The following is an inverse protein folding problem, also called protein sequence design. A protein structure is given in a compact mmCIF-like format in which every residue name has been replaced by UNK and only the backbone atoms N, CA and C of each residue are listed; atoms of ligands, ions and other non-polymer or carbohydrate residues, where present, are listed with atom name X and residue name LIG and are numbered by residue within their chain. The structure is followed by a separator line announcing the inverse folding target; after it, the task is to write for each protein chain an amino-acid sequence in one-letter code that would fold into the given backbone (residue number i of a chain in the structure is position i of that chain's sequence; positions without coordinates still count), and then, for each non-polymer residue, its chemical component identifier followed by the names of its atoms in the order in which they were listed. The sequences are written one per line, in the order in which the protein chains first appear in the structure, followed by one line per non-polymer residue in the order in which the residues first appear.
data_IF_354131700573
#
_entry.id   IF_354131700573
#
_cell.length_a   1.000
_cell.length_b   1.000
_cell.length_c   1.000
_cell.angle_alpha   90.00
_cell.angle_beta   90.00
_cell.angle_gamma   90.00
#
_symmetry.space_group_name_H-M   'P 1'
#
loop_
_entity.id
_entity.type
_entity.pdbx_description
1 polymer ?
#
# COMPACT_ATOMS: atom_id res chain seq x y z
N UNK A 1 2.84 9.56 -17.87
CA UNK A 1 3.36 9.02 -16.45
C UNK A 1 3.29 9.64 -15.25
N UNK A 2 1.62 10.04 -15.03
CA UNK A 2 0.93 10.17 -13.78
C UNK A 2 0.05 8.96 -13.13
N UNK A 3 -0.32 8.26 -13.87
CA UNK A 3 -0.89 7.05 -13.49
C UNK A 3 -0.69 5.87 -12.79
N UNK A 4 0.53 5.55 -12.84
CA UNK A 4 0.80 4.28 -12.38
C UNK A 4 1.50 3.98 -10.81
N UNK A 5 0.81 5.65 -10.43
CA UNK A 5 1.48 5.75 -8.63
C UNK A 5 0.06 5.72 -8.03
N UNK A 6 -1.22 5.49 -8.64
CA UNK A 6 -2.71 5.72 -8.31
C UNK A 6 -3.12 3.88 -8.36
N UNK A 7 -2.21 3.20 -9.07
CA UNK A 7 -2.90 1.31 -9.29
C UNK A 7 -2.51 0.90 -7.98
N UNK A 8 -1.54 1.21 -7.24
CA UNK A 8 -1.19 0.41 -6.24
C UNK A 8 -2.13 1.27 -4.93
N UNK A 9 -2.69 2.07 -5.14
CA UNK A 9 -3.58 2.27 -3.72
C UNK A 9 -5.14 1.86 -3.85
N UNK A 10 -5.50 0.89 -5.63
CA UNK A 10 -6.84 0.55 -5.68
C UNK A 10 -7.04 -0.72 -4.93
N UNK A 11 -6.24 -1.72 -4.28
CA UNK A 11 -6.71 -3.08 -4.45
C UNK A 11 -6.91 -3.23 -3.06
N UNK A 12 -7.32 -2.65 -2.04
CA UNK A 12 -7.14 -2.60 -0.72
C UNK A 12 -8.80 -1.66 -0.37
N UNK A 13 -9.36 -1.36 -0.83
CA UNK A 13 -10.75 -0.77 -0.48
C UNK A 13 -11.92 -1.70 -0.60
N UNK A 14 -12.06 -2.47 -0.77
CA UNK A 14 -13.17 -3.50 -0.52
C UNK A 14 -13.25 -4.83 0.82
N UNK A 15 -13.41 -3.79 1.77
CA UNK A 15 -13.73 -5.27 2.75
C UNK A 15 -14.43 -4.01 3.89
N UNK A 16 -15.30 -3.39 4.02
CA UNK A 16 -15.76 -2.66 5.29
C UNK A 16 -17.07 -2.17 4.66
N UNK A 17 -18.13 -2.54 4.58
CA UNK A 17 -19.38 -1.99 4.34
C UNK A 17 -20.63 -3.32 4.65
N UNK A 18 -20.96 -3.35 6.01
CA UNK A 18 -22.08 -3.78 6.41
C UNK A 18 -22.14 -3.41 7.89
N UNK A 19 -23.55 -2.96 8.71
CA UNK A 19 -23.58 -3.16 10.18
C UNK A 19 -24.28 -1.54 10.47
N UNK A 20 -25.32 -1.23 10.07
CA UNK A 20 -25.94 0.29 10.58
C UNK A 20 -26.89 -0.43 11.69
N UNK A 21 -26.72 -0.10 12.99
CA UNK A 21 -27.56 -0.12 14.37
C UNK A 21 -29.09 -0.50 14.45
N UNK A 22 -29.07 -1.60 15.66
CA UNK A 22 -30.38 -1.38 16.54
C UNK A 22 -29.89 -1.53 17.79
N UNK A 23 -30.43 -0.87 18.65
CA UNK A 23 -30.45 -0.35 20.16
C UNK A 23 -31.62 -1.28 20.60
N UNK A 24 -31.64 -2.25 21.84
CA UNK A 24 -32.30 -2.62 22.58
C UNK A 24 -31.73 -2.77 23.94
N UNK A 25 -32.75 -2.22 24.83
CA UNK A 25 -32.40 -2.32 26.36
C UNK A 25 -32.50 -3.45 27.10
N UNK A 26 -31.74 -3.91 28.01
CA UNK A 26 -32.03 -4.11 29.64
C UNK A 26 -32.10 -5.80 30.09
N UNK A 27 -31.18 -6.13 30.84
CA UNK A 27 -31.53 -7.02 31.98
C UNK A 27 -31.28 -8.98 32.02
N UNK A 28 -30.09 -8.98 32.51
CA UNK A 28 -29.73 -9.68 33.51
C UNK A 28 -30.02 -10.97 33.86
N UNK A 29 -29.24 -12.36 34.39
CA UNK A 29 -28.93 -13.58 33.84
C UNK A 29 -29.94 -14.71 34.36
N UNK A 30 -29.79 -16.04 34.12
CA UNK A 30 -29.70 -17.22 34.90
C UNK A 30 -29.56 -18.32 33.79
N UNK A 31 -27.94 -19.09 34.54
CA UNK A 31 -28.12 -20.71 34.13
C UNK A 31 -28.84 -21.14 33.55
N UNK A 32 -27.91 -22.22 32.87
CA UNK A 32 -27.36 -24.00 33.11
C UNK A 32 -28.46 -25.20 32.08
N UNK A 33 -27.60 -25.73 31.32
CA UNK A 33 -27.60 -27.75 31.64
C UNK A 33 -28.00 -28.18 30.45
N UNK A 34 -27.80 -29.05 29.76
CA UNK A 34 -27.51 -30.43 29.06
C UNK A 34 -28.44 -29.87 27.45
N UNK A 35 -27.75 -30.62 26.25
CA UNK A 35 -27.59 -32.13 26.14
C UNK A 35 -29.11 -32.65 25.72
N UNK A 36 -28.32 -33.42 24.13
CA UNK A 36 -28.98 -34.88 23.57
C UNK A 36 -28.94 -34.43 21.86
N UNK A 37 -28.38 -36.10 21.91
CA UNK A 37 -27.96 -36.22 20.49
C UNK A 37 -29.47 -36.82 19.49
N UNK A 38 -29.25 -36.70 18.62
CA UNK A 38 -30.16 -37.97 17.58
C UNK A 38 -29.46 -37.98 16.09
N UNK A 39 -29.15 -38.64 15.69
CA UNK A 39 -28.46 -39.48 14.40
C UNK A 39 -29.93 -38.88 13.24
N UNK A 40 -29.71 -38.96 12.24
CA UNK A 40 -30.67 -39.61 11.54
C UNK A 40 -30.09 -39.75 9.58
N UNK A 41 -29.87 -41.14 9.39
CA UNK A 41 -29.72 -41.55 8.07
C UNK A 41 -30.73 -41.82 7.10
N UNK A 42 -29.76 -41.59 5.77
CA UNK A 42 -30.27 -41.89 4.95
C UNK A 42 -31.55 -42.31 3.82
N UNK A 43 -31.60 -42.61 2.38
CA UNK A 43 -31.06 -42.90 1.63
C UNK A 43 -31.38 -41.93 0.25
N UNK A 44 -29.83 -42.48 -0.58
CA UNK A 44 -30.02 -42.69 -1.99
C UNK A 44 -30.93 -43.48 -2.86
N UNK A 45 -31.03 -42.97 -4.14
CA UNK A 45 -31.62 -43.20 -4.99
C UNK A 45 -30.96 -42.97 -6.65
N UNK A 46 -30.27 -43.83 -7.32
CA UNK A 46 -29.54 -44.62 -8.44
C UNK A 46 -31.21 -44.89 -9.55
N UNK A 47 -31.25 -43.94 -10.74
CA UNK A 47 -31.83 -44.47 -11.87
C UNK A 47 -30.98 -44.71 -12.98
N UNK A 48 -30.32 -45.82 -13.51
CA UNK A 48 -30.40 -46.18 -15.01
C UNK A 48 -29.86 -44.93 -15.49
N UNK A 49 -29.04 -45.64 -17.38
CA UNK A 49 -29.17 -45.00 -18.26
C UNK A 49 -30.01 -45.74 -19.04
N UNK A 50 -30.61 -45.32 -20.77
CA UNK A 50 -30.15 -46.05 -21.55
C UNK A 50 -30.51 -45.11 -22.83
N UNK A 51 -29.81 -45.35 -23.63
CA UNK A 51 -29.87 -44.35 -24.87
C UNK A 51 -30.25 -44.54 -25.91
N UNK A 52 -30.63 -43.83 -26.97
CA UNK A 52 -30.29 -43.61 -28.68
C UNK A 52 -30.91 -42.76 -29.14
N UNK A 53 -29.63 -41.89 -30.23
CA UNK A 53 -29.89 -41.04 -31.61
C UNK A 53 -30.68 -40.15 -31.35
N UNK A 54 -30.47 -38.66 -31.57
CA UNK A 54 -30.68 -37.99 -33.21
C UNK A 54 -29.63 -37.46 -33.15
N UNK A 55 -28.67 -37.49 -34.56
CA UNK A 55 -27.77 -36.64 -35.03
C UNK A 55 -29.01 -35.42 -35.83
N UNK A 56 -28.56 -34.33 -35.73
CA UNK A 56 -28.43 -33.24 -36.68
C UNK A 56 -27.07 -32.18 -36.37
N UNK A 57 -26.78 -31.95 -37.73
CA UNK A 57 -25.70 -31.41 -37.54
C UNK A 57 -26.05 -29.81 -37.76
N UNK A 58 -25.13 -28.75 -37.34
CA UNK A 58 -25.10 -27.56 -37.96
C UNK A 58 -25.87 -26.28 -37.00
N UNK A 59 -25.56 -25.43 -36.97
CA UNK A 59 -25.28 -24.31 -36.52
C UNK A 59 -24.69 -23.23 -35.50
N UNK A 60 -23.34 -22.23 -36.03
CA UNK A 60 -22.39 -21.81 -35.88
C UNK A 60 -22.80 -21.00 -34.33
N UNK A 61 -21.92 -21.26 -33.76
CA UNK A 61 -21.02 -19.39 -33.53
C UNK A 61 -21.56 -18.53 -32.86
N UNK A 62 -21.03 -17.97 -31.41
CA UNK A 62 -21.44 -16.87 -30.41
C UNK A 62 -22.33 -16.95 -29.86
N UNK A 63 -22.06 -17.98 -28.50
CA UNK A 63 -22.79 -17.64 -27.17
C UNK A 63 -21.95 -17.34 -26.12
N UNK A 64 -20.68 -17.42 -26.28
CA UNK A 64 -19.65 -17.00 -24.81
C UNK A 64 -19.61 -15.71 -24.53
N UNK A 65 -20.57 -15.00 -24.12
CA UNK A 65 -20.23 -13.48 -24.25
C UNK A 65 -21.30 -13.78 -23.05
N UNK A 66 -21.58 -14.16 -22.16
CA UNK A 66 -22.25 -13.53 -20.67
C UNK A 66 -21.66 -14.12 -19.25
N UNK A 67 -20.48 -13.71 -18.44
CA UNK A 67 -20.38 -14.16 -17.00
C UNK A 67 -18.94 -14.56 -16.88
N UNK A 68 -18.20 -15.52 -17.46
CA UNK A 68 -16.97 -15.58 -17.51
C UNK A 68 -15.59 -15.03 -18.65
N UNK A 69 -15.22 -14.12 -18.41
CA UNK A 69 -13.76 -13.35 -19.25
C UNK A 69 -12.81 -13.33 -18.21
N UNK A 70 -12.83 -13.50 -17.06
CA UNK A 70 -12.21 -13.11 -16.11
C UNK A 70 -11.29 -14.52 -15.78
N UNK A 71 -11.79 -15.91 -15.74
CA UNK A 71 -11.61 -16.79 -15.04
C UNK A 71 -10.84 -17.56 -16.39
N UNK A 72 -11.18 -16.96 -17.80
CA UNK A 72 -10.88 -18.25 -19.42
C UNK A 72 -9.18 -17.16 -19.19
N UNK A 73 -9.20 -16.06 -18.42
CA UNK A 73 -8.20 -15.23 -18.72
C UNK A 73 -6.58 -15.40 -18.15
N UNK A 74 -7.11 -15.54 -16.41
CA UNK A 74 -6.26 -16.10 -15.49
C UNK A 74 -5.64 -17.02 -15.78
N UNK A 75 -6.13 -18.26 -16.55
CA UNK A 75 -6.34 -19.46 -17.12
C UNK A 75 -5.13 -19.38 -17.78
N UNK A 76 -5.23 -18.46 -19.01
CA UNK A 76 -4.77 -18.28 -20.25
C UNK A 76 -3.00 -18.26 -20.01
N UNK A 77 -3.02 -17.01 -19.06
CA UNK A 77 -1.79 -16.25 -18.57
C UNK A 77 -0.63 -17.50 -18.06
N UNK A 78 -1.60 -18.21 -16.83
CA UNK A 78 -1.36 -19.20 -16.17
C UNK A 78 -0.84 -20.74 -16.94
N UNK A 79 -1.32 -20.56 -17.93
CA UNK A 79 -1.27 -21.60 -18.80
C UNK A 79 0.32 -21.46 -20.05
N UNK A 80 0.08 -20.56 -20.21
CA UNK A 80 1.49 -19.75 -21.29
C UNK A 80 2.46 -19.81 -20.25
N UNK A 81 2.37 -19.54 -18.93
CA UNK A 81 3.90 -19.48 -17.86
C UNK A 81 4.45 -21.04 -17.45
N UNK A 82 3.09 -21.51 -16.99
CA UNK A 82 3.27 -23.17 -16.38
C UNK A 82 3.76 -24.04 -18.42
N UNK A 83 3.35 -23.70 -19.43
CA UNK A 83 4.18 -24.12 -20.20
C UNK A 83 5.26 -23.59 -20.79
N UNK A 84 6.09 -22.61 -20.14
CA UNK A 84 7.23 -22.00 -20.61
C UNK A 84 7.34 -21.09 -21.77
N UNK A 85 6.39 -20.60 -22.14
CA UNK A 85 6.04 -19.81 -23.47
C UNK A 85 6.82 -19.11 -23.42
N UNK A 86 7.85 -18.74 -24.32
CA UNK A 86 8.29 -17.83 -24.67
C UNK A 86 7.83 -16.30 -24.85
N UNK A 87 8.29 -15.12 -24.54
CA UNK A 87 7.63 -13.86 -24.71
C UNK A 87 7.39 -13.69 -26.18
N UNK A 88 8.26 -13.59 -26.89
CA UNK A 88 7.90 -13.76 -28.48
C UNK A 88 6.66 -14.32 -29.02
N UNK A 89 6.64 -15.52 -28.02
CA UNK A 89 5.43 -16.46 -28.52
C UNK A 89 4.23 -15.98 -28.32
N UNK A 90 4.10 -15.53 -27.11
CA UNK A 90 2.76 -14.44 -26.38
C UNK A 90 2.68 -12.81 -27.31
N UNK A 91 3.70 -12.25 -27.51
CA UNK A 91 3.36 -11.23 -28.26
C UNK A 91 3.16 -11.56 -29.57
N UNK A 92 2.96 -12.56 -30.24
CA UNK A 92 2.76 -13.10 -31.74
C UNK A 92 1.22 -14.25 -31.47
N UNK A 93 0.76 -14.07 -30.25
CA UNK A 93 -0.58 -14.85 -30.06
C UNK A 93 -1.27 -13.68 -29.65
N UNK A 94 -0.50 -12.76 -29.40
CA UNK A 94 -1.70 -11.35 -28.51
C UNK A 94 -1.95 -10.28 -29.99
N UNK A 95 -1.43 -10.58 -31.22
CA UNK A 95 -1.06 -10.15 -32.17
C UNK A 95 -0.25 -8.75 -31.97
N UNK A 96 0.81 -8.61 -31.29
CA UNK A 96 1.57 -7.46 -30.87
C UNK A 96 3.37 -7.86 -31.32
N UNK A 97 3.16 -8.63 -32.21
CA UNK A 97 4.06 -8.75 -33.13
C UNK A 97 4.67 -7.23 -34.51
N UNK A 98 5.86 -6.76 -34.02
CA UNK A 98 6.22 -5.57 -35.20
C UNK A 98 5.92 -4.71 -34.20
N UNK A 99 4.84 -4.56 -33.27
CA UNK A 99 4.23 -3.41 -32.69
C UNK A 99 5.61 -2.71 -31.48
N UNK A 100 5.55 -2.01 -31.05
CA UNK A 100 6.84 -1.16 -30.10
C UNK A 100 6.35 0.35 -30.13
N UNK A 101 7.13 0.28 -28.55
CA UNK A 101 7.25 1.91 -27.99
C UNK A 101 5.67 2.42 -27.59
N UNK A 102 4.75 3.80 -28.05
CA UNK A 102 3.72 4.18 -27.87
C UNK A 102 2.64 3.04 -28.87
N UNK A 103 2.67 2.76 -29.75
CA UNK A 103 2.33 1.66 -30.48
C UNK A 103 1.67 0.71 -30.39
N UNK A 104 2.91 0.12 -29.54
CA UNK A 104 2.55 -1.42 -27.89
C UNK A 104 1.54 -0.89 -27.21
N UNK A 105 1.77 0.22 -26.54
CA UNK A 105 1.56 0.39 -25.29
C UNK A 105 -0.12 1.04 -25.83
N UNK A 106 -0.68 1.25 -26.42
CA UNK A 106 -1.84 1.47 -27.42
C UNK A 106 -3.02 0.44 -27.48
N UNK A 107 -2.50 -0.60 -27.98
CA UNK A 107 -3.27 -2.02 -27.96
C UNK A 107 -4.14 -2.06 -27.58
N UNK A 108 -5.30 -2.96 -27.49
CA UNK A 108 -6.06 -3.57 -26.43
C UNK A 108 -5.66 -4.57 -25.37
N UNK A 109 -4.41 -5.38 -26.51
CA UNK A 109 -4.32 -6.72 -25.59
C UNK A 109 -2.59 -6.04 -25.43
N UNK A 110 -2.17 -5.18 -25.16
CA UNK A 110 -1.05 -4.68 -24.52
C UNK A 110 -1.12 -4.86 -22.80
N UNK A 111 -2.11 -4.69 -21.96
CA UNK A 111 -2.38 -5.21 -20.80
C UNK A 111 -2.60 -6.56 -20.51
N UNK A 112 -2.70 -7.51 -21.23
CA UNK A 112 -2.38 -9.28 -21.00
C UNK A 112 -1.01 -9.36 -21.33
N UNK A 113 -0.08 -8.66 -22.27
CA UNK A 113 1.11 -8.82 -22.27
C UNK A 113 1.90 -8.26 -20.74
N UNK A 114 1.55 -7.04 -20.71
CA UNK A 114 1.76 -6.56 -19.39
C UNK A 114 1.83 -7.30 -18.20
N UNK A 115 0.49 -8.17 -18.06
CA UNK A 115 -0.10 -9.02 -16.87
C UNK A 115 0.87 -10.57 -16.95
N UNK A 116 1.25 -10.78 -18.04
CA UNK A 116 2.12 -12.21 -18.60
C UNK A 116 3.35 -11.84 -18.28
N UNK A 117 4.12 -10.36 -18.52
CA UNK A 117 5.70 -9.62 -18.27
C UNK A 117 5.43 -9.63 -16.72
N UNK A 118 4.73 -9.57 -16.03
CA UNK A 118 5.03 -9.13 -14.48
C UNK A 118 4.53 -10.42 -13.42
N UNK A 119 3.94 -11.54 -14.12
CA UNK A 119 3.67 -13.05 -13.83
C UNK A 119 5.12 -13.66 -13.94
N UNK A 120 6.21 -13.35 -15.42
CA UNK A 120 7.00 -14.13 -15.42
C UNK A 120 8.51 -13.26 -14.89
N UNK A 121 7.96 -12.52 -14.75
CA UNK A 121 9.19 -11.86 -13.77
C UNK A 121 9.11 -12.10 -12.02
N UNK A 122 7.42 -12.47 -11.97
CA UNK A 122 7.38 -12.78 -10.16
C UNK A 122 7.85 -14.33 -10.15
N UNK A 123 7.60 -15.17 -11.15
CA UNK A 123 8.65 -16.39 -11.19
C UNK A 123 9.74 -16.28 -11.21
N UNK A 124 10.74 -15.87 -12.08
CA UNK A 124 11.97 -15.49 -12.06
C UNK A 124 12.62 -15.19 -9.91
N UNK A 125 12.04 -14.09 -9.63
CA UNK A 125 11.86 -13.74 -8.40
C UNK A 125 11.70 -14.66 -7.38
N UNK A 126 10.70 -15.46 -7.40
CA UNK A 126 10.49 -16.83 -6.85
C UNK A 126 11.57 -18.05 -6.89
N UNK A 127 12.04 -17.43 -7.70
CA UNK A 127 13.09 -18.91 -8.25
C UNK A 127 14.02 -18.08 -7.54
N UNK A 128 14.18 -17.20 -8.11
CA UNK A 128 15.99 -16.50 -6.73
C UNK A 128 15.61 -16.39 -5.20
N UNK A 129 14.49 -16.06 -4.79
CA UNK A 129 14.40 -16.17 -3.63
C UNK A 129 14.12 -18.25 -3.16
N UNK A 130 14.07 -19.11 -3.81
CA UNK A 130 14.33 -20.38 -3.50
C UNK A 130 15.43 -20.57 -3.57
N UNK A 131 16.22 -19.74 -4.36
CA UNK A 131 17.76 -20.34 -3.97
C UNK A 131 18.61 -19.26 -3.47
N UNK A 132 17.73 -18.29 -2.35
CA UNK A 132 18.70 -17.79 -1.45
C UNK A 132 19.21 -16.78 -1.69
N UNK A 133 19.04 -15.79 -3.40
CA UNK A 133 19.95 -15.19 -3.81
C UNK A 133 20.04 -13.47 -3.12
N UNK A 134 20.67 -13.16 -2.39
CA UNK A 134 21.69 -11.87 -1.62
C UNK A 134 20.34 -11.02 -2.48
N UNK A 135 19.70 -9.70 -1.24
CA UNK A 135 19.11 -8.46 -1.94
C UNK A 135 20.45 -7.22 -2.34
N UNK A 136 21.41 -7.87 -2.17
CA UNK A 136 22.49 -7.30 -2.47
C UNK A 136 23.34 -7.67 -3.74
N UNK A 137 23.02 -8.94 -3.96
CA UNK A 137 23.20 -9.68 -5.56
C UNK A 137 22.59 -8.75 -6.89
N UNK A 138 21.30 -9.08 -6.85
CA UNK A 138 19.98 -8.71 -7.29
C UNK A 138 20.55 -6.88 -7.24
N UNK A 139 20.71 -6.20 -6.56
CA UNK A 139 21.27 -4.56 -6.67
C UNK A 139 22.33 -4.52 -7.39
N UNK A 140 23.45 -5.24 -7.51
CA UNK A 140 24.95 -5.78 -8.01
C UNK A 140 24.81 -5.96 -9.98
N UNK A 141 23.90 -7.17 -10.01
CA UNK A 141 23.37 -7.75 -11.10
C UNK A 141 22.59 -6.61 -12.19
N UNK A 142 21.59 -5.71 -11.32
CA UNK A 142 21.24 -4.44 -12.05
C UNK A 142 22.04 -3.24 -12.39
N UNK A 143 23.27 -3.49 -11.57
CA UNK A 143 24.08 -2.32 -11.80
C UNK A 143 23.45 -0.90 -11.38
N UNK A 144 22.84 -0.86 -10.40
CA UNK A 144 22.06 -0.14 -9.42
C UNK A 144 22.68 1.20 -8.87
N UNK A 145 24.21 0.52 -8.70
CA UNK A 145 24.96 1.58 -8.21
C UNK A 145 25.71 2.76 -9.07
N UNK A 146 25.59 2.14 -10.37
CA UNK A 146 26.39 2.58 -12.13
C UNK A 146 24.78 3.69 -12.13
N UNK A 147 23.74 3.77 -12.16
CA UNK A 147 22.72 4.62 -12.68
C UNK A 147 22.30 5.96 -11.81
N UNK A 148 22.72 7.11 -12.38
CA UNK A 148 21.97 8.45 -11.10
C UNK A 148 20.86 8.51 -10.32
N UNK A 149 21.22 8.87 -9.44
CA UNK A 149 20.22 8.72 -8.27
C UNK A 149 18.77 9.46 -8.55
N UNK A 150 18.89 10.50 -9.47
CA UNK A 150 17.54 11.21 -9.97
C UNK A 150 16.83 10.54 -11.06
N UNK A 151 17.03 9.49 -11.83
CA UNK A 151 17.21 7.89 -12.84
C UNK A 151 16.37 6.56 -12.07
N UNK A 152 17.16 6.65 -10.88
CA UNK A 152 17.73 4.91 -10.03
C UNK A 152 16.03 4.63 -10.36
N UNK A 153 14.85 5.50 -9.61
CA UNK A 153 13.64 4.97 -9.71
C UNK A 153 12.92 4.41 -10.74
N UNK A 154 13.33 5.64 -11.67
CA UNK A 154 12.49 4.82 -13.31
C UNK A 154 13.10 3.62 -13.92
N UNK A 155 13.94 3.46 -13.38
CA UNK A 155 14.73 2.36 -14.48
C UNK A 155 14.49 1.07 -13.57
N UNK A 156 14.08 0.28 -14.81
CA UNK A 156 13.49 -1.22 -14.81
C UNK A 156 14.17 -2.33 -13.65
N UNK A 157 15.64 -2.04 -13.80
CA UNK A 157 16.38 -2.63 -12.84
C UNK A 157 15.76 -2.39 -11.33
N UNK A 158 16.09 -1.36 -11.05
CA UNK A 158 14.94 -0.94 -9.81
C UNK A 158 13.82 -1.29 -9.46
N UNK A 159 12.87 -1.42 -10.31
CA UNK A 159 11.74 -1.92 -10.33
C UNK A 159 11.67 -2.88 -9.65
N UNK A 160 12.43 -3.99 -10.11
CA UNK A 160 12.37 -5.43 -10.07
C UNK A 160 13.32 -5.70 -8.83
N UNK A 161 14.31 -4.94 -8.58
CA UNK A 161 14.87 -4.94 -7.42
C UNK A 161 13.91 -4.25 -6.12
N UNK A 162 13.08 -3.00 -6.40
CA UNK A 162 11.99 -3.21 -5.37
C UNK A 162 10.95 -4.38 -5.06
N UNK A 163 10.75 -5.07 -6.19
CA UNK A 163 10.15 -6.30 -6.13
C UNK A 163 10.32 -7.32 -5.06
N UNK A 164 11.68 -7.81 -5.87
CA UNK A 164 12.42 -8.67 -4.95
C UNK A 164 12.30 -8.53 -3.24
N UNK A 165 12.77 -7.14 -3.16
CA UNK A 165 13.38 -6.59 -1.81
C UNK A 165 11.72 -6.73 -0.96
N UNK A 166 10.92 -6.23 -1.93
CA UNK A 166 9.46 -6.56 -0.98
C UNK A 166 9.40 -8.16 -0.83
N UNK A 167 9.53 -9.20 -1.53
CA UNK A 167 9.09 -10.85 -1.58
C UNK A 167 9.89 -11.24 -0.34
N UNK A 168 11.36 -10.55 -0.21
CA UNK A 168 12.38 -10.99 0.14
C UNK A 168 11.65 -11.09 1.95
N UNK A 169 11.94 -9.68 2.69
CA UNK A 169 11.04 -8.88 3.47
C UNK A 169 10.12 -9.67 4.10
N UNK A 170 8.46 -9.87 3.03
CA UNK A 170 7.50 -10.70 3.46
C UNK A 170 7.93 -12.14 3.85
N UNK A 171 8.87 -12.99 2.68
CA UNK A 171 9.22 -14.22 3.15
C UNK A 171 10.01 -14.31 4.96
N UNK A 172 10.92 -13.14 4.88
CA UNK A 172 11.63 -12.94 6.45
C UNK A 172 10.85 -12.65 7.40
N UNK A 173 9.56 -11.71 7.50
CA UNK A 173 8.30 -11.42 8.48
C UNK A 173 7.64 -12.65 8.45
N UNK A 174 7.09 -13.58 7.78
CA UNK A 174 6.74 -14.78 7.57
C UNK A 174 7.84 -16.06 8.44
N UNK A 175 8.90 -15.68 8.02
CA UNK A 175 9.71 -17.26 8.32
C UNK A 175 9.76 -16.60 10.10
N UNK A 176 10.10 -15.61 10.60
CA UNK A 176 10.16 -14.92 12.12
C UNK A 176 8.76 -15.26 12.64
N UNK A 177 7.67 -15.17 11.82
CA UNK A 177 6.41 -15.50 12.87
C UNK A 177 6.10 -16.92 13.23
N UNK A 178 6.97 -17.82 12.36
CA UNK A 178 6.87 -18.99 12.61
C UNK A 178 8.54 -19.18 13.59
N UNK A 179 8.47 -18.33 14.43
CA UNK A 179 9.91 -18.41 15.63
C UNK A 179 10.87 -19.25 14.56
N UNK A 180 11.02 -18.78 13.08
CA UNK A 180 13.09 -18.88 12.21
C UNK A 180 13.36 -18.15 12.58
N UNK A 181 15.19 -18.48 12.94
CA UNK A 181 15.99 -16.91 13.51
C UNK A 181 16.17 -17.10 11.72
N UNK A 182 16.15 -16.18 11.31
CA UNK A 182 16.38 -15.15 10.25
C UNK A 182 17.49 -14.32 9.99
N UNK A 183 18.84 -14.55 9.21
CA UNK A 183 19.61 -13.50 8.78
C UNK A 183 19.09 -12.94 7.99
N UNK A 184 19.26 -10.85 8.73
CA UNK A 184 18.70 -10.08 7.62
C UNK A 184 19.96 -9.01 6.41
N UNK A 185 19.41 -9.21 5.58
CA UNK A 185 20.29 -7.83 4.77
C UNK A 185 19.84 -6.81 4.91
N UNK A 186 20.81 -5.37 5.13
CA UNK A 186 20.50 -4.24 5.09
C UNK A 186 21.05 -3.90 3.46
N UNK A 187 22.29 -4.31 3.53
CA UNK A 187 22.51 -3.57 1.90
C UNK A 187 24.03 -3.06 2.44
N UNK A 188 24.54 -2.95 1.71
CA UNK A 188 26.56 -2.63 1.68
C UNK A 188 26.52 -1.07 1.47
N UNK A 189 25.70 -0.71 0.05
CA UNK A 189 25.94 0.74 -0.47
C UNK A 189 24.99 1.94 0.41
N UNK A 190 25.46 2.91 -0.06
CA UNK A 190 24.56 4.22 0.89
C UNK A 190 23.59 4.00 -0.22
N UNK A 191 23.68 4.19 -1.38
CA UNK A 191 22.77 4.19 -2.18
C UNK A 191 21.59 3.01 -1.93
N UNK A 192 22.00 1.95 -1.57
CA UNK A 192 21.02 0.36 -1.53
C UNK A 192 20.24 1.13 -0.03
N UNK A 193 21.07 1.12 0.50
CA UNK A 193 20.37 1.42 2.24
C UNK A 193 19.74 2.93 2.29
N UNK A 194 19.78 3.23 1.45
CA UNK A 194 18.48 4.47 0.53
C UNK A 194 17.00 4.09 -0.30
N UNK A 195 17.40 3.35 -0.71
CA UNK A 195 16.05 2.71 -1.51
C UNK A 195 15.88 1.87 -0.56
N UNK A 196 16.36 0.69 0.72
CA UNK A 196 15.47 -0.29 1.18
C UNK A 196 14.74 0.58 2.12
N UNK A 197 15.12 1.30 2.82
CA UNK A 197 14.63 2.44 3.37
C UNK A 197 13.33 2.75 2.79
N UNK A 198 12.98 3.16 1.85
CA UNK A 198 12.59 4.06 0.71
C UNK A 198 10.93 2.56 0.30
N UNK A 199 11.96 1.82 -0.19
CA UNK A 199 10.97 0.43 -0.20
C UNK A 199 10.11 -0.32 0.78
N UNK A 200 10.66 0.22 2.11
CA UNK A 200 9.91 -0.38 3.66
C UNK A 200 8.93 0.59 3.73
N UNK A 201 9.21 2.37 4.33
CA UNK A 201 8.30 3.32 3.64
C UNK A 201 7.00 2.43 3.06
N UNK A 202 7.30 2.57 1.26
CA UNK A 202 6.38 2.05 0.59
C UNK A 202 5.58 0.56 0.59
N UNK A 203 6.09 -0.10 1.00
CA UNK A 203 5.39 -1.95 1.66
C UNK A 203 5.01 -1.48 3.15
N UNK A 204 4.92 0.03 3.95
CA UNK A 204 4.32 0.33 5.34
C UNK A 204 5.06 -1.17 6.25
N UNK A 205 6.37 -1.54 5.99
CA UNK A 205 7.25 -2.66 6.57
C UNK A 205 6.99 -2.11 8.74
N UNK A 206 7.15 -3.56 9.00
CA UNK A 206 6.89 -3.17 10.88
C UNK A 206 8.09 -2.52 11.49
N UNK A 207 7.72 -1.52 12.24
CA UNK A 207 8.98 -0.70 12.77
C UNK A 207 9.85 -2.29 13.74
N UNK A 208 9.23 -2.97 14.03
CA UNK A 208 10.16 -3.99 14.94
C UNK A 208 10.89 -4.82 13.94
N UNK A 209 10.78 -5.05 12.33
CA UNK A 209 11.25 -5.42 11.24
C UNK A 209 12.13 -4.77 10.69
N UNK A 210 12.63 -3.15 10.85
CA UNK A 210 13.10 -2.33 10.05
C UNK A 210 14.18 -2.64 11.17
N UNK A 211 14.22 -2.42 12.23
CA UNK A 211 14.97 -2.22 13.49
C UNK A 211 15.62 -3.38 13.49
N UNK A 212 15.54 -4.32 13.42
CA UNK A 212 16.15 -5.98 13.19
C UNK A 212 16.73 -6.04 12.19
N UNK A 213 16.65 -5.24 10.99
CA UNK A 213 17.16 -5.24 9.63
C UNK A 213 18.34 -4.55 10.13
N UNK A 214 18.50 -3.04 10.92
CA UNK A 214 19.01 -1.97 11.01
C UNK A 214 20.46 -2.85 11.86
N UNK A 215 20.10 -4.16 12.39
CA UNK A 215 20.78 -4.24 13.66
C UNK A 215 20.44 -3.31 15.40
N UNK A 216 19.43 -2.75 15.47
CA UNK A 216 18.78 -2.15 16.00
C UNK A 216 17.89 -2.57 17.33
N UNK A 217 18.12 -3.90 17.62
CA UNK A 217 17.03 -4.68 18.48
C UNK A 217 17.61 -5.34 19.51
N UNK A 218 19.05 -4.90 20.04
CA UNK A 218 19.61 -5.33 21.28
C UNK A 218 20.40 -4.46 22.05
N UNK A 219 20.11 -3.05 21.46
CA UNK A 219 21.44 -1.79 21.89
C UNK A 219 20.33 -1.29 23.11
N UNK A 220 21.24 -0.32 24.39
CA UNK A 220 20.32 0.31 25.03
C UNK A 220 20.14 1.63 24.23
N UNK A 221 19.41 2.41 24.62
CA UNK A 221 18.58 3.62 23.82
C UNK A 221 19.82 4.43 23.36
N UNK A 222 20.83 4.79 24.38
CA UNK A 222 22.05 5.58 24.04
C UNK A 222 22.95 4.95 22.98
N UNK A 223 22.90 3.47 23.12
CA UNK A 223 23.79 2.82 22.02
C UNK A 223 23.01 2.76 20.48
N UNK A 224 21.70 3.05 20.80
CA UNK A 224 21.12 2.79 19.25
C UNK A 224 21.01 4.63 18.52
N UNK A 225 21.06 5.98 19.35
CA UNK A 225 21.56 6.97 18.90
C UNK A 225 22.84 7.19 17.93
N UNK A 226 23.81 6.48 18.71
CA UNK A 226 25.32 6.51 18.08
C UNK A 226 25.57 5.41 17.20
N UNK A 227 24.52 4.78 16.71
CA UNK A 227 24.64 3.76 15.57
C UNK A 227 24.85 4.47 14.36
N UNK A 228 25.59 4.27 13.35
CA UNK A 228 25.17 4.85 12.23
C UNK A 228 24.20 4.17 10.81
N UNK A 229 23.23 3.34 11.33
CA UNK A 229 22.39 2.84 11.32
C UNK A 229 20.78 3.38 11.62
N UNK A 230 21.15 4.33 12.84
CA UNK A 230 20.18 4.85 13.44
C UNK A 230 19.62 6.25 12.59
N UNK A 231 20.69 6.37 11.17
CA UNK A 231 20.07 8.01 10.71
C UNK A 231 18.72 6.97 9.52
N UNK A 232 18.64 6.06 9.34
CA UNK A 232 17.77 5.28 8.26
C UNK A 232 16.74 4.86 8.95
N UNK A 233 17.20 4.20 10.39
CA UNK A 233 16.22 4.17 11.14
C UNK A 233 14.74 5.43 10.53
N UNK A 234 15.58 6.47 11.44
CA UNK A 234 14.90 7.99 11.78
C UNK A 234 14.28 8.16 10.22
N UNK A 235 14.89 8.35 9.72
CA UNK A 235 14.45 8.23 7.71
C UNK A 235 12.96 7.45 7.35
N UNK A 236 13.00 6.00 7.80
CA UNK A 236 12.20 5.30 7.79
C UNK A 236 10.98 5.63 9.05
N UNK A 237 10.97 6.22 9.88
CA UNK A 237 10.00 6.18 10.96
C UNK A 237 9.32 7.80 10.36
N UNK A 238 10.02 9.01 9.98
CA UNK A 238 9.65 10.08 9.07
C UNK A 238 9.14 9.83 7.58
N UNK A 239 9.35 9.02 6.96
CA UNK A 239 8.21 8.50 6.50
C UNK A 239 6.80 7.66 6.41
N UNK A 240 7.17 7.15 7.09
CA UNK A 240 6.16 6.20 8.01
C UNK A 240 4.70 7.15 8.46
N UNK A 241 5.37 7.95 9.18
CA UNK A 241 4.29 9.40 9.75
C UNK A 241 3.93 10.24 8.50
N UNK A 242 4.80 10.28 7.63
CA UNK A 242 4.63 11.41 6.61
C UNK A 242 3.08 10.32 5.94
N UNK A 243 3.40 9.13 5.71
CA UNK A 243 2.28 7.79 4.57
C UNK A 243 0.95 8.50 5.51
N UNK A 244 0.92 7.70 6.54
CA UNK A 244 -0.03 8.41 8.27
C UNK A 244 -1.19 9.84 7.71
N UNK A 245 -0.15 10.69 7.56
CA UNK A 245 -0.16 11.95 7.23
C UNK A 245 -1.17 12.27 5.81
N UNK A 246 -0.62 11.87 5.02
CA UNK A 246 -1.21 11.43 3.34
C UNK A 246 -2.51 10.88 3.14
N UNK A 247 -2.97 9.70 4.40
CA UNK A 247 -4.31 8.84 4.35
C UNK A 247 -4.99 9.90 5.04
N UNK A 248 -4.53 10.92 6.30
CA UNK A 248 -5.49 11.84 7.08
C UNK A 248 -6.24 12.33 5.93
N UNK A 249 -5.05 13.43 5.19
CA UNK A 249 -5.55 14.15 4.54
C UNK A 249 -6.43 13.91 2.86
N UNK A 250 -6.10 12.29 2.60
CA UNK A 250 -7.01 12.07 1.78
C UNK A 250 -8.63 11.25 2.34
N UNK A 251 -8.60 11.03 3.67
CA UNK A 251 -9.87 10.41 4.03
C UNK A 251 -10.13 12.17 4.82
N UNK A 252 -10.05 13.23 4.52
CA UNK A 252 -10.57 14.93 4.72
C UNK A 252 -10.09 15.01 6.47
N UNK A 253 -9.68 14.21 6.76
CA UNK A 253 -9.69 14.83 8.63
C UNK A 253 -9.02 16.33 8.53
N UNK A 254 -9.45 16.75 9.46
CA UNK A 254 -9.15 18.10 9.64
C UNK A 254 -8.19 18.34 10.58
N UNK A 255 -7.33 19.59 10.51
CA UNK A 255 -6.42 19.68 11.64
C UNK A 255 -7.28 19.93 13.20
N UNK A 256 -8.35 20.14 13.09
CA UNK A 256 -9.06 20.15 14.66
C UNK A 256 -9.47 18.84 14.93
N UNK A 257 -9.83 17.75 13.84
CA UNK A 257 -10.27 16.74 14.32
C UNK A 257 -9.10 16.17 14.88
N UNK A 258 -7.60 16.13 14.11
CA UNK A 258 -5.89 15.74 14.44
C UNK A 258 -5.65 16.04 15.90
N UNK A 259 -6.61 17.71 16.17
CA UNK A 259 -6.01 18.09 17.30
C UNK A 259 -6.72 17.65 18.67
N UNK A 260 -8.10 16.94 18.33
CA UNK A 260 -8.73 16.14 19.42
C UNK A 260 -8.61 14.86 19.33
N UNK A 261 -7.79 14.13 18.28
CA UNK A 261 -7.62 12.91 18.37
C UNK A 261 -6.07 12.57 19.19
N UNK A 262 -5.57 13.52 19.56
CA UNK A 262 -4.25 14.29 20.39
C UNK A 262 -4.48 14.25 21.58
N UNK A 263 -5.77 14.99 21.87
CA UNK A 263 -5.98 15.63 23.60
C UNK A 263 -5.37 16.75 23.45
N UNK A 264 -5.00 17.76 23.00
CA UNK A 264 -3.99 18.27 22.72
C UNK A 264 -4.55 19.71 23.40
N UNK A 265 -6.00 19.60 23.84
CA UNK A 265 -6.64 20.78 24.42
C UNK A 265 -6.99 20.68 25.55
N UNK A 266 -6.72 19.69 26.28
CA UNK A 266 -6.50 19.48 27.84
C UNK A 266 -4.80 19.85 28.44
N UNK A 267 -3.84 19.86 27.32
CA UNK A 267 -2.98 20.21 28.42
C UNK A 267 -2.25 21.66 28.15
N UNK A 268 -1.81 22.20 29.24
CA UNK A 268 -0.73 23.65 29.26
C UNK A 268 0.13 23.66 27.99
N UNK A 269 -0.08 24.83 27.23
CA UNK A 269 0.71 25.40 26.41
C UNK A 269 2.46 24.72 26.71
N UNK A 270 3.15 25.10 27.67
CA UNK A 270 4.32 24.89 27.97
C UNK A 270 4.43 23.30 27.80
N UNK A 271 3.75 22.58 28.45
CA UNK A 271 3.41 20.86 28.11
C UNK A 271 3.09 20.32 26.77
N UNK A 272 2.68 20.93 25.86
CA UNK A 272 2.34 20.82 24.62
C UNK A 272 3.51 21.13 23.81
N UNK A 273 4.37 21.92 23.78
CA UNK A 273 5.81 21.86 23.25
C UNK A 273 6.60 20.52 23.49
N UNK A 274 6.27 20.07 25.01
CA UNK A 274 7.19 18.58 24.67
C UNK A 274 6.75 17.56 24.35
N UNK A 275 5.45 17.38 23.46
CA UNK A 275 5.48 16.48 23.55
C UNK A 275 5.35 15.83 22.09
N UNK A 276 6.20 14.43 21.79
CA UNK A 276 6.32 13.95 20.71
C UNK A 276 4.35 13.90 19.73
N UNK A 277 3.37 14.31 19.96
CA UNK A 277 2.01 14.12 19.47
C UNK A 277 1.79 15.88 18.86
N UNK A 278 2.44 16.75 19.34
CA UNK A 278 2.35 18.05 18.79
C UNK A 278 2.96 18.19 17.72
N UNK A 279 4.18 17.85 17.80
CA UNK A 279 5.23 17.71 16.45
C UNK A 279 4.55 16.93 15.31
N UNK A 280 3.70 16.04 15.12
CA UNK A 280 2.82 15.42 14.68
C UNK A 280 1.78 16.06 13.88
N UNK A 281 1.46 17.06 14.87
CA UNK A 281 0.34 17.80 14.37
C UNK A 281 1.01 18.90 13.66
N UNK A 282 1.63 19.61 14.03
CA UNK A 282 2.57 20.76 13.62
C UNK A 282 3.00 19.95 11.86
N UNK A 283 3.24 19.40 11.74
CA UNK A 283 3.86 18.72 10.58
C UNK A 283 2.43 18.50 10.15
N UNK A 284 1.57 17.88 10.13
CA UNK A 284 0.03 17.62 9.50
C UNK A 284 -0.23 18.65 9.33
N UNK A 285 -0.46 19.76 9.90
CA UNK A 285 -1.19 20.67 10.25
C UNK A 285 -0.54 21.64 9.22
N UNK A 286 0.51 22.06 8.68
CA UNK A 286 1.75 22.23 7.46
C UNK A 286 0.90 21.51 6.43
N UNK A 287 0.87 20.39 5.96
CA UNK A 287 0.75 19.75 4.59
C UNK A 287 -0.55 20.16 5.22
N UNK A 288 -1.32 20.36 5.57
CA UNK A 288 -2.95 20.30 5.35
C UNK A 288 -3.24 21.78 4.84
N UNK A 289 -2.61 22.58 5.23
CA UNK A 289 -2.62 24.14 4.79
C UNK A 289 -1.68 24.01 3.31
N UNK A 290 -0.57 23.19 3.08
CA UNK A 290 0.15 23.66 1.57
C UNK A 290 -1.51 22.86 0.66
N UNK A 291 -1.74 21.86 1.00
CA UNK A 291 -2.68 21.42 0.33
C UNK A 291 -4.06 22.31 -0.04
N UNK A 292 -4.46 23.05 1.09
CA UNK A 292 -5.77 23.79 0.83
C UNK A 292 -5.06 25.18 -0.11
N UNK A 293 -3.94 25.84 -0.11
CA UNK A 293 -3.52 26.58 -0.48
C UNK A 293 -2.99 26.34 -1.87
N UNK A 294 -3.42 25.06 -2.11
CA UNK A 294 -3.23 24.64 -3.51
C UNK A 294 -4.38 24.60 -4.25
N UNK A 295 -5.46 23.78 -3.63
CA UNK A 295 -6.79 23.83 -3.80
C UNK A 295 -7.35 25.61 -4.15
N UNK A 296 -7.12 26.47 -3.45
CA UNK A 296 -7.93 27.41 -2.80
C UNK A 296 -7.00 28.41 -4.36
N UNK A 297 -5.63 28.50 -5.01
CA UNK A 297 -5.13 28.69 -5.85
C UNK A 297 -5.65 28.50 -7.20
N UNK A 298 -6.26 26.90 -7.59
CA UNK A 298 -7.00 26.43 -8.37
C UNK A 298 -8.84 26.87 -8.93
N UNK A 299 -8.87 27.61 -7.75
CA UNK A 299 -10.35 28.20 -7.89
C UNK A 299 -11.67 27.67 -7.51
N UNK A 300 -11.22 26.38 -7.08
CA UNK A 300 -11.59 25.48 -5.53
C UNK A 300 -12.06 26.63 -4.34
N UNK A 301 -13.00 26.78 -3.86
CA UNK A 301 -13.65 26.94 -2.73
C UNK A 301 -13.13 26.18 -1.60
N UNK A 302 -12.56 26.77 -0.80
CA UNK A 302 -12.15 25.79 0.48
C UNK A 302 -13.08 26.15 1.81
N UNK A 303 -13.69 25.17 2.56
CA UNK A 303 -14.30 25.16 3.95
C UNK A 303 -13.27 25.46 5.16
N UNK A 304 -12.85 26.48 5.40
CA UNK A 304 -12.40 26.22 6.73
C UNK A 304 -13.35 26.44 8.17
N UNK A 305 -13.25 25.10 8.72
CA UNK A 305 -13.66 25.34 9.62
C UNK A 305 -13.51 26.10 11.09
N UNK A 306 -14.72 26.75 11.35
CA UNK A 306 -14.81 27.74 12.34
C UNK A 306 -14.62 27.52 13.80
N UNK A 307 -13.95 26.25 14.45
CA UNK A 307 -14.20 25.50 15.31
C UNK A 307 -12.90 25.31 16.53
N UNK A 308 -12.08 25.54 15.68
CA UNK A 308 -10.57 25.73 16.76
C UNK A 308 -10.63 26.75 17.86
N UNK A 309 -9.79 25.26 18.73
CA UNK A 309 -9.60 26.29 20.15
C UNK A 309 -8.79 27.25 20.24
N UNK A 310 -8.91 27.97 20.84
CA UNK A 310 -7.61 29.10 21.12
C UNK A 310 -5.88 29.17 21.29
N UNK A 311 -6.33 27.65 21.95
CA UNK A 311 -4.62 26.85 21.44
C UNK A 311 -4.34 26.87 20.04
N UNK A 312 -5.05 26.13 19.80
CA UNK A 312 -5.08 25.73 18.21
C UNK A 312 -4.87 26.57 17.11
N UNK A 313 -5.69 27.93 17.54
CA UNK A 313 -5.32 29.20 16.82
C UNK A 313 -4.03 29.70 16.70
N UNK A 314 -3.76 29.71 18.38
CA UNK A 314 -2.12 30.11 18.32
C UNK A 314 -1.12 29.27 17.79
N UNK A 315 -1.04 27.84 17.77
CA UNK A 315 -0.20 27.36 16.67
C UNK A 315 -0.49 26.98 15.04
N UNK A 316 -1.54 27.29 14.87
CA UNK A 316 -1.96 27.38 13.49
C UNK A 316 -1.29 28.78 13.12
N UNK A 317 -0.81 29.67 13.83
CA UNK A 317 -0.49 31.21 13.63
C UNK A 317 0.82 30.41 13.81
N UNK A 318 1.61 30.27 14.68
CA UNK A 318 2.71 30.23 14.93
C UNK A 318 3.60 29.35 13.51
N UNK A 319 2.78 28.12 13.50
CA UNK A 319 3.02 27.62 11.68
C UNK A 319 2.63 28.35 10.74
N UNK A 320 2.30 29.00 10.41
CA UNK A 320 1.78 30.57 9.19
C UNK A 320 2.88 30.91 9.33
N UNK A 321 3.74 31.58 10.38
CA UNK A 321 4.39 32.89 10.55
C UNK A 321 5.45 32.01 10.43
N UNK A 322 6.14 30.87 10.41
CA UNK A 322 7.23 30.22 10.43
C UNK A 322 7.58 29.53 9.00
N UNK A 323 6.12 29.94 8.12
CA UNK A 323 6.28 29.59 6.57
C UNK A 323 6.04 30.58 5.82
N UNK A 324 6.54 31.68 6.47
CA UNK A 324 6.15 32.89 5.78
C UNK A 324 5.12 33.26 4.50
N UNK A 325 3.45 32.70 4.66
CA UNK A 325 2.75 33.04 4.32
C UNK A 325 1.91 34.11 3.85
N UNK A 326 1.21 34.43 2.96
CA UNK A 326 0.65 35.72 2.82
C UNK A 326 -0.27 36.24 3.80
N UNK A 327 -0.34 37.48 4.40
CA UNK A 327 -1.25 38.01 5.56
C UNK A 327 -2.94 37.74 4.59
N UNK A 328 -3.11 37.67 3.66
CA UNK A 328 -4.53 37.19 3.39
C UNK A 328 -5.10 36.60 3.56
N UNK A 329 -4.79 35.28 3.91
CA UNK A 329 -4.96 33.88 4.61
C UNK A 329 -5.56 34.18 5.63
N UNK A 330 -5.49 35.07 6.48
CA UNK A 330 -5.64 35.48 7.74
C UNK A 330 -7.08 36.31 8.22
N UNK A 331 -7.92 36.78 6.59
CA UNK A 331 -9.29 36.78 6.73
C UNK A 331 -10.48 36.12 7.56
N UNK A 332 -10.55 36.00 8.95
CA UNK A 332 -11.49 35.34 9.28
C UNK A 332 -12.79 35.41 8.32
N UNK A 333 -13.78 34.52 8.51
CA UNK A 333 -14.60 34.61 7.82
C UNK A 333 -15.36 36.13 8.31
N UNK A 334 -15.70 36.82 8.14
CA UNK A 334 -16.15 38.24 8.24
C UNK A 334 -17.49 38.01 9.13
N UNK A 335 -17.66 38.31 10.47
CA UNK A 335 -18.98 38.70 11.17
C UNK A 335 -19.58 39.73 10.10
N UNK A 336 -20.75 38.63 9.73
CA UNK A 336 -21.73 39.19 9.35
C UNK A 336 -22.80 39.90 10.14
N UNK A 337 -22.20 41.02 10.74
CA UNK A 337 -23.25 41.97 11.62
C UNK A 337 -25.10 41.72 10.96
N UNK A 338 -26.13 41.52 11.50
CA UNK A 338 -27.24 41.18 11.15
C UNK A 338 -28.08 41.92 9.83
#
# INVERSE_FOLDING_TARGET
MRLYIILMAAVFSQLATSGTLASSSHRVPTSSITSLDAEHKFPANYFTVDGRRSLRASKSIDDEERVIPAISKWMKTTFWLNTGKSDEHVRKTLGLEGLSGASLKASPNYAYYEHFLYALEGRKLDDMLSREVSTQSVWNENKLDDILAAQLKDSDGFKTYARYVTMYDDKMISLRNKDKDVNLEFGSSTAEKNAKVEIWISAERPSWYVRKVLNLDVRSKNAHQGSENYKYYKKFLHGIEGRKMDRWLSAGVTTHQLWGLYQLDEMSYTLLKKRSSLMSYVRYATMYDDEMFKLSSSGKEVKIGSEASPAEININVEIWASANRPKEYLRTPSTATP
#
